data_IF_194038426696
#
_entry.id   IF_194038426696
#
_cell.length_a   1.000
_cell.length_b   1.000
_cell.length_c   1.000
_cell.angle_alpha   90.00
_cell.angle_beta   90.00
_cell.angle_gamma   90.00
#
_symmetry.space_group_name_H-M   'P 1'
#
loop_
_entity.id
_entity.type
_entity.pdbx_description
1 polymer ?
#
# COMPACT_ATOMS: atom_id res chain seq x y z
N UNK A 1 -59.47 51.81 7.67
CA UNK A 1 -57.78 51.28 7.44
C UNK A 1 -57.22 50.15 8.73
N UNK A 2 -57.81 48.87 8.73
CA UNK A 2 -57.36 48.03 9.57
C UNK A 2 -57.13 46.55 8.55
N UNK A 3 -56.94 46.57 7.63
CA UNK A 3 -56.84 44.92 7.08
C UNK A 3 -55.62 44.87 6.65
N UNK A 4 -54.82 46.14 6.27
CA UNK A 4 -53.39 45.96 5.38
C UNK A 4 -52.36 45.69 6.50
N UNK A 5 -52.59 46.08 7.45
CA UNK A 5 -51.86 45.62 8.56
C UNK A 5 -51.31 44.39 9.21
N UNK A 6 -52.57 43.67 8.66
CA UNK A 6 -52.58 41.86 9.03
C UNK A 6 -51.46 41.12 8.04
N UNK A 7 -51.66 42.10 6.54
CA UNK A 7 -51.25 40.82 5.35
C UNK A 7 -49.71 41.22 5.40
N UNK A 8 -48.78 42.45 5.87
CA UNK A 8 -47.67 42.85 5.92
C UNK A 8 -46.81 41.81 7.03
N UNK A 9 -47.21 41.49 7.80
CA UNK A 9 -46.68 41.23 9.13
C UNK A 9 -46.69 39.74 9.08
N UNK A 10 -47.48 38.84 8.35
CA UNK A 10 -47.21 37.34 8.04
C UNK A 10 -46.41 37.22 6.56
N UNK A 11 -46.47 38.02 5.77
CA UNK A 11 -45.08 38.08 4.38
C UNK A 11 -43.70 38.07 5.28
N UNK A 12 -43.48 39.19 6.25
CA UNK A 12 -42.09 39.28 6.77
C UNK A 12 -41.96 38.04 7.62
N UNK A 13 -42.84 37.32 8.50
CA UNK A 13 -42.85 36.05 9.15
C UNK A 13 -42.57 35.36 8.13
N UNK A 14 -42.92 34.57 6.90
CA UNK A 14 -42.77 33.90 6.16
C UNK A 14 -41.71 33.67 5.74
N UNK A 15 -40.48 34.63 5.25
CA UNK A 15 -39.50 35.01 4.87
C UNK A 15 -38.46 34.70 5.71
N UNK A 16 -38.39 35.37 7.06
CA UNK A 16 -37.48 34.98 7.76
C UNK A 16 -37.85 33.15 8.42
N UNK A 17 -38.75 32.75 8.68
CA UNK A 17 -38.80 31.14 8.22
C UNK A 17 -38.61 30.54 7.30
N UNK A 18 -38.01 31.18 6.66
CA UNK A 18 -37.70 30.44 4.85
C UNK A 18 -36.08 30.55 5.15
N UNK A 19 -35.82 31.48 5.07
CA UNK A 19 -33.86 32.31 5.80
C UNK A 19 -33.60 31.10 7.05
N UNK A 20 -34.35 30.74 7.72
CA UNK A 20 -33.64 30.20 8.98
C UNK A 20 -33.79 28.36 8.14
N UNK A 21 -34.56 28.25 7.67
CA UNK A 21 -34.98 26.98 6.88
C UNK A 21 -33.43 26.67 6.14
N UNK A 22 -33.03 27.77 5.35
CA UNK A 22 -31.96 27.43 4.35
C UNK A 22 -30.29 27.99 5.03
N UNK A 23 -30.22 28.04 6.53
CA UNK A 23 -29.18 27.62 7.50
C UNK A 23 -29.29 26.46 8.29
N UNK A 24 -30.35 25.90 7.75
CA UNK A 24 -30.04 23.97 8.96
C UNK A 24 -29.96 23.07 8.23
N UNK A 25 -29.36 23.32 7.15
CA UNK A 25 -28.70 21.92 6.07
C UNK A 25 -27.52 21.78 6.73
N UNK A 26 -27.67 20.81 7.46
CA UNK A 26 -27.06 19.77 8.06
C UNK A 26 -25.81 19.22 7.02
N UNK A 27 -24.37 19.52 6.78
CA UNK A 27 -23.45 19.08 5.59
C UNK A 27 -24.03 17.83 5.00
N UNK A 28 -24.42 16.94 3.95
CA UNK A 28 -24.96 15.88 3.55
C UNK A 28 -23.42 15.01 4.14
N UNK A 29 -24.34 13.69 4.83
CA UNK A 29 -23.87 12.69 5.27
C UNK A 29 -22.56 12.81 4.54
N UNK A 30 -21.16 12.55 5.10
CA UNK A 30 -19.63 11.94 4.19
C UNK A 30 -19.35 11.01 5.29
N UNK A 31 -18.54 9.78 4.90
CA UNK A 31 -17.34 9.23 5.54
C UNK A 31 -16.16 10.04 5.50
N UNK A 32 -16.03 10.24 6.76
CA UNK A 32 -14.59 10.81 7.03
C UNK A 32 -13.60 9.58 7.06
N UNK A 33 -12.46 9.50 6.30
CA UNK A 33 -11.28 8.68 6.27
C UNK A 33 -10.32 9.27 7.68
N UNK A 34 -10.47 7.92 8.69
CA UNK A 34 -9.68 8.00 9.81
C UNK A 34 -8.56 7.41 10.16
N UNK A 35 -8.37 6.67 9.28
CA UNK A 35 -7.09 5.38 9.16
C UNK A 35 -6.06 6.65 9.43
N UNK A 36 -4.77 5.54 10.31
CA UNK A 36 -4.19 6.62 10.87
C UNK A 36 -2.75 5.57 9.43
N UNK A 37 -2.25 6.56 8.36
CA UNK A 37 -1.77 6.09 6.98
C UNK A 37 -0.37 6.46 7.46
N UNK A 38 0.29 7.09 8.51
CA UNK A 38 1.52 7.40 8.98
C UNK A 38 2.25 5.87 8.42
N UNK A 39 3.33 6.53 7.77
CA UNK A 39 4.17 5.34 6.92
C UNK A 39 5.16 4.59 8.85
N UNK A 40 5.52 2.98 8.94
CA UNK A 40 6.55 2.57 9.47
C UNK A 40 7.21 2.04 8.55
N UNK A 41 8.56 2.18 9.07
CA UNK A 41 9.27 1.18 8.21
C UNK A 41 9.40 -0.34 9.32
N UNK A 42 10.02 -1.43 7.86
CA UNK A 42 9.95 -2.81 8.36
C UNK A 42 11.19 -2.78 8.60
N UNK A 43 11.87 -3.24 10.20
CA UNK A 43 13.31 -2.64 10.20
C UNK A 43 14.13 -4.49 9.85
N UNK A 44 13.28 -5.47 10.12
CA UNK A 44 13.84 -6.49 9.87
C UNK A 44 13.24 -7.55 9.01
N UNK A 45 14.16 -8.44 8.53
CA UNK A 45 13.65 -10.09 7.75
C UNK A 45 14.77 -10.97 7.32
N UNK A 46 14.01 -12.08 7.06
CA UNK A 46 14.58 -13.10 7.10
C UNK A 46 14.51 -13.44 5.50
N UNK A 47 15.82 -13.98 4.65
CA UNK A 47 15.39 -14.27 2.85
C UNK A 47 15.13 -16.13 3.76
N UNK A 48 14.70 -16.94 2.30
CA UNK A 48 14.72 -18.19 2.39
C UNK A 48 16.10 -19.18 2.41
N UNK A 49 16.65 -20.33 3.19
CA UNK A 49 17.54 -20.79 3.38
C UNK A 49 17.85 -21.15 1.53
N UNK A 50 19.09 -21.29 1.16
CA UNK A 50 19.52 -21.29 -0.25
C UNK A 50 19.48 -20.35 -1.41
N UNK A 51 18.68 -19.18 -0.73
CA UNK A 51 18.63 -17.84 -1.37
C UNK A 51 19.49 -16.65 -1.10
N UNK A 52 20.08 -16.19 -2.05
CA UNK A 52 21.29 -14.71 -1.41
C UNK A 52 20.41 -13.72 -2.43
N UNK A 53 20.66 -12.64 -2.57
CA UNK A 53 20.04 -11.29 -2.88
C UNK A 53 21.13 -10.39 -2.89
N UNK A 54 21.30 -10.07 -3.94
CA UNK A 54 22.59 -9.24 -4.00
C UNK A 54 22.71 -7.49 -4.93
N UNK A 55 22.53 -6.41 -4.43
CA UNK A 55 21.90 -5.17 -5.07
C UNK A 55 23.14 -5.26 -6.06
N UNK A 56 22.44 -4.78 -7.46
CA UNK A 56 23.40 -4.66 -8.74
C UNK A 56 24.16 -3.45 -8.70
N UNK A 57 23.69 -2.55 -7.80
CA UNK A 57 24.78 -1.50 -7.06
C UNK A 57 25.92 -1.83 -6.22
N UNK A 58 25.65 -2.98 -5.64
CA UNK A 58 26.69 -3.78 -4.68
C UNK A 58 26.21 -2.58 -3.28
N UNK A 59 25.24 -2.17 -3.14
CA UNK A 59 25.10 -1.34 -1.52
C UNK A 59 24.51 -2.26 -0.29
N UNK A 60 24.12 -3.91 -0.91
CA UNK A 60 23.43 -4.87 -0.09
C UNK A 60 23.70 -5.95 -0.59
N UNK A 61 24.36 -7.21 0.51
CA UNK A 61 23.72 -8.62 0.23
C UNK A 61 22.24 -9.21 1.14
N UNK A 62 21.63 -9.89 0.64
CA UNK A 62 21.46 -10.53 2.17
C UNK A 62 21.09 -12.13 1.91
N UNK A 63 21.63 -12.56 2.69
CA UNK A 63 21.97 -14.12 2.74
C UNK A 63 20.77 -14.84 3.35
N UNK A 64 20.31 -15.82 2.72
CA UNK A 64 19.27 -16.98 3.17
C UNK A 64 20.11 -17.46 4.71
N UNK A 65 18.63 -17.44 5.63
CA UNK A 65 18.60 -18.41 6.88
C UNK A 65 19.20 -17.45 7.57
N UNK A 66 20.01 -16.44 7.39
CA UNK A 66 20.00 -15.29 7.90
C UNK A 66 19.00 -14.04 8.44
N UNK A 67 18.78 -13.07 9.30
CA UNK A 67 18.05 -12.14 9.59
C UNK A 67 18.85 -11.29 9.29
N UNK A 68 18.20 -10.55 8.37
CA UNK A 68 18.95 -8.62 7.75
C UNK A 68 18.15 -7.79 8.30
N UNK A 69 19.07 -6.82 8.70
CA UNK A 69 18.36 -5.16 8.55
C UNK A 69 18.12 -4.64 7.44
N UNK A 70 17.04 -4.12 7.46
CA UNK A 70 16.17 -3.64 5.73
C UNK A 70 17.28 -2.84 5.37
N UNK A 71 17.98 -2.61 4.35
CA UNK A 71 18.82 -1.58 3.93
C UNK A 71 18.36 -0.62 3.11
N UNK A 72 16.92 -0.82 2.91
CA UNK A 72 16.39 0.31 1.88
C UNK A 72 14.87 -0.07 2.67
N UNK A 73 14.27 1.24 1.92
CA UNK A 73 13.02 1.36 2.27
C UNK A 73 11.85 1.97 1.07
N UNK A 74 11.31 1.00 0.42
CA UNK A 74 10.33 1.65 -0.53
C UNK A 74 8.57 2.39 -0.05
N UNK A 75 8.49 2.88 -0.56
CA UNK A 75 7.31 3.53 -0.39
C UNK A 75 5.77 3.36 -1.66
N UNK A 76 5.32 2.07 -1.44
CA UNK A 76 4.04 1.78 -1.86
C UNK A 76 2.62 2.76 -1.71
N UNK A 77 2.50 3.50 -0.72
CA UNK A 77 1.87 3.55 -0.05
C UNK A 77 1.41 5.46 -0.92
N UNK A 78 2.88 5.99 -1.36
CA UNK A 78 3.02 6.91 -1.20
C UNK A 78 2.10 7.72 -3.20
N UNK A 79 2.22 8.99 -3.42
CA UNK A 79 1.39 9.09 -4.49
C UNK A 79 2.10 8.75 -6.15
N UNK A 80 1.59 8.05 -6.65
CA UNK A 80 1.96 6.82 -8.15
C UNK A 80 2.49 6.00 -8.01
N UNK A 81 3.21 5.47 -6.60
CA UNK A 81 3.78 4.08 -5.95
C UNK A 81 2.51 2.97 -5.77
N UNK A 82 0.89 4.25 -5.30
CA UNK A 82 -0.05 2.86 -5.00
C UNK A 82 -1.13 2.67 -6.27
N UNK A 83 -0.78 2.87 -7.33
CA UNK A 83 -1.84 2.48 -8.85
C UNK A 83 -0.97 1.41 -9.28
N UNK A 84 -0.97 0.05 -8.89
CA UNK A 84 -1.51 -1.53 -9.50
C UNK A 84 -1.74 -2.14 -8.27
N UNK A 85 -2.36 -3.46 -9.11
CA UNK A 85 -2.90 -4.13 -8.68
C UNK A 85 -2.82 -5.66 -8.49
N UNK A 86 -3.33 -6.38 -8.12
CA UNK A 86 -2.94 -8.05 -8.20
C UNK A 86 -2.79 -8.65 -10.23
N UNK A 87 -3.58 -7.47 -10.71
CA UNK A 87 -3.92 -7.83 -12.29
C UNK A 87 -2.71 -7.56 -12.90
N UNK A 88 -1.61 -6.28 -11.96
CA UNK A 88 -0.75 -5.79 -13.12
C UNK A 88 0.47 -5.57 -12.75
N UNK A 89 0.51 -6.04 -11.37
CA UNK A 89 2.23 -6.35 -10.89
C UNK A 89 3.05 -6.88 -11.48
N UNK A 90 2.93 -7.34 -12.27
CA UNK A 90 3.84 -8.08 -12.99
C UNK A 90 4.40 -7.63 -14.20
N UNK A 91 3.56 -6.43 -14.76
CA UNK A 91 4.53 -5.09 -15.34
C UNK A 91 5.17 -4.30 -14.94
N UNK A 92 4.71 -3.98 -13.41
CA UNK A 92 5.17 -2.60 -12.34
C UNK A 92 6.47 -3.11 -12.37
N UNK A 93 7.61 -3.78 -12.94
CA UNK A 93 8.95 -3.82 -12.13
C UNK A 93 9.69 -2.61 -11.81
N UNK A 94 9.56 -1.85 -13.35
CA UNK A 94 10.52 -0.49 -13.59
C UNK A 94 9.75 0.33 -12.92
N UNK A 95 8.06 0.87 -12.67
CA UNK A 95 7.25 1.03 -11.99
C UNK A 95 7.73 1.74 -10.42
N UNK A 96 8.43 0.59 -10.08
CA UNK A 96 8.56 0.28 -8.34
C UNK A 96 9.62 0.62 -8.21
N UNK A 97 10.56 1.14 -8.97
CA UNK A 97 12.25 1.36 -8.64
C UNK A 97 11.80 3.20 -8.32
N UNK A 98 10.93 3.89 -9.33
CA UNK A 98 10.65 5.22 -8.58
C UNK A 98 10.39 5.36 -7.10
N UNK A 99 9.47 4.32 -6.95
CA UNK A 99 8.66 3.93 -5.69
C UNK A 99 9.83 3.81 -4.04
N UNK A 100 11.52 3.49 -5.06
CA UNK A 100 12.57 2.91 -4.15
C UNK A 100 12.92 1.67 -4.08
N UNK A 101 12.15 0.64 -5.02
CA UNK A 101 12.94 -0.53 -5.39
C UNK A 101 14.59 -0.68 -5.92
N UNK A 102 14.75 -1.57 -5.57
CA UNK A 102 16.28 -1.94 -5.93
C UNK A 102 16.54 -2.89 -6.92
N UNK A 103 17.18 -2.53 -7.98
CA UNK A 103 17.75 -3.68 -9.29
C UNK A 103 18.64 -5.11 -7.80
N UNK A 104 18.65 -6.16 -8.55
CA UNK A 104 19.25 -6.98 -7.54
C UNK A 104 19.70 -8.36 -8.42
N UNK A 105 20.62 -9.20 -8.01
CA UNK A 105 20.97 -10.27 -8.73
C UNK A 105 20.31 -11.44 -7.43
N UNK A 106 19.66 -12.54 -7.77
CA UNK A 106 18.93 -13.61 -7.06
C UNK A 106 19.67 -14.95 -7.23
N UNK A 107 20.23 -15.28 -6.14
CA UNK A 107 21.29 -16.50 -7.14
C UNK A 107 20.33 -17.66 -5.60
N UNK A 108 20.14 -18.60 -6.37
CA UNK A 108 19.04 -19.49 -5.68
C UNK A 108 19.70 -20.85 -5.97
N UNK A 109 19.49 -21.57 -5.03
CA UNK A 109 20.58 -23.24 -4.70
C UNK A 109 22.07 -22.71 -4.62
N UNK A 110 22.57 -24.10 -5.54
CA UNK A 110 24.34 -24.49 -6.17
C UNK A 110 23.96 -23.55 -7.51
N UNK A 111 23.19 -22.95 -8.10
CA UNK A 111 23.64 -21.86 -9.41
C UNK A 111 23.84 -21.00 -9.30
N UNK A 112 25.65 -20.80 -9.89
CA UNK A 112 26.44 -19.79 -9.94
C UNK A 112 25.72 -18.73 -10.79
N UNK A 113 24.60 -18.77 -11.64
CA UNK A 113 23.96 -17.82 -12.76
C UNK A 113 22.84 -17.83 -12.20
N UNK A 114 22.56 -15.91 -11.68
CA UNK A 114 21.99 -15.04 -11.38
C UNK A 114 20.78 -15.34 -12.13
N UNK A 115 19.63 -15.29 -11.27
CA UNK A 115 18.66 -14.13 -12.12
C UNK A 115 18.64 -12.70 -12.02
N UNK A 116 18.27 -12.21 -12.78
CA UNK A 116 17.98 -10.72 -12.43
C UNK A 116 16.23 -10.14 -11.89
N UNK A 117 16.73 -9.09 -10.84
CA UNK A 117 15.46 -8.82 -10.67
C UNK A 117 15.21 -7.63 -9.92
N UNK A 118 14.04 -7.17 -9.45
CA UNK A 118 14.13 -6.18 -8.74
C UNK A 118 13.10 -6.17 -7.81
N UNK A 119 13.72 -5.58 -6.19
CA UNK A 119 13.04 -6.49 -4.86
C UNK A 119 12.70 -4.20 -4.36
N UNK A 120 11.16 -4.67 -3.91
CA UNK A 120 10.68 -3.65 -3.13
C UNK A 120 10.59 -4.03 -1.66
N UNK A 121 10.94 -3.35 -1.01
CA UNK A 121 10.67 -3.86 0.67
C UNK A 121 9.66 -2.78 1.43
N UNK A 122 8.47 -2.71 1.32
CA UNK A 122 7.61 -1.83 1.25
C UNK A 122 7.45 -1.33 3.17
N UNK A 123 7.11 0.07 3.20
CA UNK A 123 7.04 0.56 4.36
C UNK A 123 6.05 -0.22 5.08
N UNK A 124 5.46 -0.49 6.29
CA UNK A 124 4.10 -0.50 7.18
C UNK A 124 3.42 0.94 6.77
N UNK A 125 2.29 0.76 7.11
CA UNK A 125 1.25 2.25 7.73
C UNK A 125 1.08 1.62 9.38
N UNK A 126 0.75 2.95 10.33
CA UNK A 126 0.24 2.87 11.64
C UNK A 126 -1.06 1.74 11.49
N UNK A 127 -1.93 1.76 10.62
CA UNK A 127 -3.11 1.27 10.79
C UNK A 127 -2.93 -0.04 10.13
N UNK A 128 -1.66 -1.21 9.81
CA UNK A 128 -1.45 -2.66 9.60
C UNK A 128 -0.77 -3.39 10.44
N UNK A 129 -1.34 -4.69 10.53
CA UNK A 129 -0.96 -5.32 11.50
C UNK A 129 -0.42 -6.98 10.97
N UNK A 130 0.20 -7.80 11.94
CA UNK A 130 -0.19 -8.78 11.75
C UNK A 130 1.35 -9.44 11.42
N UNK A 131 2.43 -10.62 11.11
CA UNK A 131 3.51 -10.61 11.12
C UNK A 131 4.05 -9.70 9.85
N UNK A 132 3.93 -9.84 8.70
CA UNK A 132 4.25 -9.23 7.33
C UNK A 132 4.28 -7.74 7.78
N UNK A 133 3.60 -7.08 8.53
CA UNK A 133 3.45 -5.55 9.04
C UNK A 133 4.88 -5.63 9.75
N UNK A 134 5.42 -6.46 10.42
CA UNK A 134 6.87 -6.57 11.45
C UNK A 134 7.96 -6.93 10.80
N UNK A 135 7.95 -7.83 9.78
CA UNK A 135 9.06 -8.31 9.51
C UNK A 135 8.89 -9.04 8.13
N UNK A 136 10.01 -8.55 6.69
CA UNK A 136 9.64 -9.60 5.79
C UNK A 136 10.30 -10.97 5.78
N UNK A 137 9.29 -11.58 5.52
CA UNK A 137 10.21 -12.67 4.90
C UNK A 137 9.30 -13.76 3.41
N UNK A 138 10.87 -13.18 2.99
CA UNK A 138 11.02 -13.33 1.42
C UNK A 138 11.79 -14.65 0.63
N UNK A 139 10.69 -14.93 0.62
CA UNK A 139 10.45 -16.49 -0.46
C UNK A 139 10.30 -16.69 -1.78
N UNK A 140 10.72 -17.11 -2.62
CA UNK A 140 10.00 -17.61 -4.07
C UNK A 140 10.01 -19.08 -4.13
N UNK A 141 8.71 -19.56 -4.41
CA UNK A 141 8.53 -20.96 -5.29
C UNK A 141 9.29 -21.72 -5.95
N UNK A 142 10.14 -22.81 -6.19
CA UNK A 142 10.36 -23.37 -6.89
C UNK A 142 10.38 -23.15 -8.52
N UNK A 143 9.11 -23.63 -8.71
CA UNK A 143 7.96 -23.22 -9.70
C UNK A 143 8.96 -21.58 -10.63
N UNK A 144 7.96 -20.82 -9.69
CA UNK A 144 8.72 -19.77 -10.19
C UNK A 144 10.33 -19.74 -10.47
N UNK A 145 11.06 -19.88 -9.71
CA UNK A 145 12.61 -19.93 -10.32
C UNK A 145 12.95 -20.60 -11.42
N UNK A 146 12.03 -22.11 -11.45
CA UNK A 146 11.96 -22.73 -13.16
C UNK A 146 11.34 -21.58 -14.04
N UNK A 147 10.62 -21.12 -14.09
CA UNK A 147 9.66 -20.17 -14.85
C UNK A 147 10.65 -18.99 -15.32
N UNK A 148 11.37 -18.28 -13.81
CA UNK A 148 12.44 -17.39 -14.71
C UNK A 148 13.39 -17.76 -15.44
N UNK A 149 14.20 -18.76 -15.15
CA UNK A 149 15.38 -19.31 -15.89
C UNK A 149 14.62 -20.13 -16.98
N UNK A 150 13.27 -20.53 -17.72
CA UNK A 150 12.96 -20.94 -18.92
C UNK A 150 13.00 -19.00 -19.75
N UNK A 151 13.24 -18.27 -19.02
CA UNK A 151 12.94 -16.97 -19.88
C UNK A 151 12.01 -15.68 -19.54
N UNK A 152 11.08 -16.33 -18.54
CA UNK A 152 9.88 -15.38 -18.52
C UNK A 152 9.98 -14.81 -16.97
N UNK A 153 9.46 -13.41 -17.05
CA UNK A 153 9.06 -13.10 -15.61
C UNK A 153 8.35 -13.34 -15.12
N UNK A 154 9.13 -14.11 -13.46
CA UNK A 154 8.18 -14.20 -12.27
C UNK A 154 7.68 -13.09 -11.31
N UNK A 155 6.71 -13.12 -10.33
CA UNK A 155 6.95 -12.06 -9.76
C UNK A 155 6.31 -13.06 -7.94
N UNK A 156 6.89 -12.75 -6.99
CA UNK A 156 6.48 -12.96 -5.63
C UNK A 156 6.32 -12.16 -4.48
N UNK A 157 5.49 -12.30 -3.98
CA UNK A 157 5.05 -11.19 -2.55
C UNK A 157 4.46 -11.50 -1.36
N UNK A 158 4.35 -10.96 -0.67
CA UNK A 158 3.99 -10.56 0.37
C UNK A 158 2.90 -9.66 1.00
N UNK A 159 1.57 -10.29 1.25
CA UNK A 159 0.96 -8.92 1.81
C UNK A 159 0.68 -8.96 3.55
N UNK A 160 0.77 -7.69 3.50
CA UNK A 160 0.62 -7.18 5.06
C UNK A 160 -1.24 -6.74 5.00
N UNK A 161 -1.47 -6.82 6.26
CA UNK A 161 -3.30 -6.36 6.61
C UNK A 161 -2.95 -5.33 7.24
N UNK A 162 -4.14 -4.48 6.64
CA UNK A 162 -4.18 -3.61 7.58
C UNK A 162 -5.68 -3.10 7.56
N UNK A 163 -6.45 -2.07 9.15
CA UNK A 163 -7.64 -1.64 8.88
C UNK A 163 -8.53 -0.58 8.52
N UNK A 164 -9.00 -0.38 7.23
CA UNK A 164 -9.27 0.82 6.95
C UNK A 164 -10.28 1.23 7.88
N UNK A 165 -10.27 2.72 8.34
CA UNK A 165 -11.60 2.76 9.49
C UNK A 165 -11.93 4.28 9.12
N UNK A 166 -13.36 4.62 8.94
CA UNK A 166 -14.15 5.79 8.55
C UNK A 166 -15.08 5.72 9.50
N UNK A 167 -15.51 7.20 9.60
CA UNK A 167 -16.67 7.52 10.53
C UNK A 167 -17.45 8.35 9.70
N UNK A 168 -18.70 8.44 10.27
CA UNK A 168 -19.92 9.09 9.76
C UNK A 168 -19.94 10.36 10.03
N UNK A 169 -19.50 11.40 9.38
CA UNK A 169 -19.53 13.08 10.33
C UNK A 169 -20.98 13.31 10.96
N UNK A 170 -21.89 12.59 10.80
CA UNK A 170 -23.16 13.06 11.53
C UNK A 170 -23.47 12.23 12.50
N UNK A 171 -23.52 10.62 12.78
CA UNK A 171 -23.72 9.50 13.61
C UNK A 171 -22.42 9.60 14.21
N UNK A 172 -21.58 9.55 14.22
CA UNK A 172 -20.39 9.22 14.46
C UNK A 172 -19.64 7.64 14.61
N UNK A 173 -20.78 7.06 13.53
CA UNK A 173 -20.85 5.54 13.67
C UNK A 173 -19.30 5.42 13.13
N UNK A 174 -18.65 4.08 13.51
CA UNK A 174 -17.43 3.78 12.62
C UNK A 174 -17.67 2.84 11.74
N UNK A 175 -17.06 2.58 10.66
CA UNK A 175 -16.95 1.57 9.92
C UNK A 175 -15.56 0.97 9.61
N UNK A 176 -15.29 0.07 9.80
CA UNK A 176 -13.76 -0.44 9.91
C UNK A 176 -13.89 -2.05 8.40
N UNK A 177 -13.00 -1.62 7.69
CA UNK A 177 -12.81 -2.30 6.69
C UNK A 177 -11.18 -3.10 6.66
N UNK A 178 -11.08 -4.35 6.32
CA UNK A 178 -10.20 -5.03 6.46
C UNK A 178 -9.52 -4.92 5.00
N UNK A 179 -8.39 -4.58 5.06
CA UNK A 179 -7.31 -4.70 3.44
C UNK A 179 -6.15 -5.20 3.46
N UNK A 180 -5.55 -5.37 2.00
CA UNK A 180 -4.13 -5.90 1.70
C UNK A 180 -3.72 -4.99 1.11
N UNK A 181 -2.28 -4.83 1.72
CA UNK A 181 -1.53 -4.40 0.30
C UNK A 181 0.53 -5.69 0.94
N UNK A 182 1.23 -4.84 -0.39
CA UNK A 182 1.85 -5.55 -0.11
C UNK A 182 3.18 -5.15 1.07
N UNK A 183 4.11 -6.12 1.50
CA UNK A 183 5.11 -6.04 2.15
C UNK A 183 6.15 -5.62 1.70
N UNK A 184 6.59 -7.17 0.68
CA UNK A 184 7.33 -6.75 -0.28
C UNK A 184 6.90 -7.46 -1.66
N UNK A 185 8.06 -7.22 -2.50
CA UNK A 185 7.48 -7.97 -3.77
C UNK A 185 8.99 -8.42 -4.71
N UNK A 186 9.15 -8.98 -5.33
CA UNK A 186 10.44 -9.42 -6.09
C UNK A 186 9.86 -10.20 -7.17
N UNK A 187 10.22 -9.32 -8.01
CA UNK A 187 10.18 -9.85 -9.76
C UNK A 187 11.67 -10.17 -9.80
N UNK A 188 11.12 -11.39 -11.23
CA UNK A 188 12.69 -12.18 -10.75
C UNK A 188 12.67 -12.75 -12.68
N UNK A 189 13.59 -12.38 -13.56
CA UNK A 189 13.82 -12.87 -15.04
C UNK A 189 15.36 -13.78 -15.02
N UNK A 190 15.52 -14.51 -16.32
CA UNK A 190 16.91 -14.75 -17.03
C UNK A 190 18.01 -13.94 -17.46
N UNK A 191 16.81 -12.61 -17.76
CA UNK A 191 17.36 -11.41 -18.39
C UNK A 191 17.30 -10.04 -17.64
N UNK A 192 17.95 -8.98 -18.13
CA UNK A 192 17.80 -7.33 -16.95
C UNK A 192 16.71 -7.16 -17.11
N UNK A 193 16.11 -6.53 -16.05
CA UNK A 193 14.92 -5.75 -16.27
C UNK A 193 15.01 -4.37 -16.29
#
# INVERSE_FOLDING_TARGET
MKIWAKTMTSVGALAVMLLLAMGSEDPPARLMDQTNKSKVPIQYGVVQEGMRIVAEDGSFELKGGQRFTSPFQSDLWGYGCNNFSNKDVLTKANDVLLCGAKKVKVYYGNNPEPLYGVLALNQAIQAAHGPASRSYMIKIAEDKIQHARAGNTSVSFEYMNWTESKRWSHTYRQQTNEKTWYSWILWVSAYPM
#
